data_IF_591548960939
#
_entry.id   IF_591548960939
#
_cell.length_a   1.000
_cell.length_b   1.000
_cell.length_c   1.000
_cell.angle_alpha   90.00
_cell.angle_beta   90.00
_cell.angle_gamma   90.00
#
_symmetry.space_group_name_H-M   'P 1'
#
loop_
_entity.id
_entity.type
_entity.pdbx_description
1 polymer ?
#
# COMPACT_ATOMS: atom_id res chain seq x y z
N UNK A 1 -5.39 -24.76 -5.86
CA UNK A 1 -6.93 -24.80 -5.71
C UNK A 1 -7.03 -23.09 -4.89
N UNK A 2 -7.88 -22.65 -5.67
CA UNK A 2 -7.79 -20.79 -5.41
C UNK A 2 -9.31 -20.57 -4.46
N UNK A 3 -9.05 -21.16 -3.35
CA UNK A 3 -10.28 -20.60 -2.58
C UNK A 3 -10.50 -19.28 -3.04
N UNK A 4 -11.16 -18.64 -3.28
CA UNK A 4 -11.61 -17.21 -3.59
C UNK A 4 -12.87 -16.92 -2.84
N UNK A 5 -12.57 -16.50 -1.42
CA UNK A 5 -13.90 -16.37 -1.26
C UNK A 5 -15.08 -15.77 -1.93
N UNK A 6 -16.33 -16.13 -1.46
CA UNK A 6 -17.04 -16.11 -2.33
C UNK A 6 -18.05 -15.03 -1.33
N UNK A 7 -17.59 -14.68 -0.56
CA UNK A 7 -18.50 -13.71 0.34
C UNK A 7 -17.99 -12.50 0.57
N UNK A 8 -18.35 -11.32 0.53
CA UNK A 8 -17.47 -10.40 1.15
C UNK A 8 -16.87 -9.74 2.40
N UNK A 9 -17.82 -10.30 3.29
CA UNK A 9 -16.98 -10.41 4.89
C UNK A 9 -15.74 -11.09 4.57
N UNK A 10 -15.99 -12.42 4.11
CA UNK A 10 -14.37 -13.12 4.34
C UNK A 10 -13.33 -12.37 3.42
N UNK A 11 -13.63 -11.79 2.45
CA UNK A 11 -12.82 -11.39 1.55
C UNK A 11 -12.27 -10.03 2.04
N UNK A 12 -12.94 -9.27 2.90
CA UNK A 12 -12.99 -8.17 3.49
C UNK A 12 -11.89 -8.23 5.24
N UNK A 13 -12.08 -9.40 5.24
CA UNK A 13 -11.22 -9.96 6.43
C UNK A 13 -10.04 -10.27 6.14
N UNK A 14 -10.26 -11.04 4.98
CA UNK A 14 -8.47 -11.45 4.55
C UNK A 14 -7.81 -10.85 4.03
N UNK A 15 -8.63 -9.67 3.04
CA UNK A 15 -7.58 -8.67 2.48
C UNK A 15 -7.51 -7.48 2.43
N UNK A 16 -8.80 -7.39 3.47
CA UNK A 16 -8.70 -5.64 3.74
C UNK A 16 -7.87 -4.74 4.18
N UNK A 17 -6.80 -5.47 5.39
CA UNK A 17 -5.50 -5.02 6.22
C UNK A 17 -4.32 -4.45 5.34
N UNK A 18 -4.30 -5.87 4.06
CA UNK A 18 -3.06 -5.61 3.11
C UNK A 18 -3.25 -4.30 1.91
N UNK A 19 -4.50 -4.37 1.91
CA UNK A 19 -5.18 -3.20 1.07
C UNK A 19 -5.33 -1.87 1.72
N UNK A 20 -5.46 -1.74 3.25
CA UNK A 20 -5.51 -0.96 3.78
C UNK A 20 -4.22 -0.15 3.89
N UNK A 21 -3.19 -0.97 3.86
CA UNK A 21 -1.45 -0.60 4.33
C UNK A 21 -1.06 -0.48 2.25
N UNK A 22 -1.35 -0.58 1.43
CA UNK A 22 -1.30 0.06 0.59
C UNK A 22 -1.48 1.08 0.43
N UNK A 23 -2.95 1.48 0.86
CA UNK A 23 -3.66 2.83 0.51
C UNK A 23 -3.08 3.63 1.40
N UNK A 24 -2.37 3.43 2.49
CA UNK A 24 -1.46 4.15 3.58
C UNK A 24 -0.25 5.09 2.64
N UNK A 25 0.56 4.09 2.31
CA UNK A 25 1.18 4.18 1.26
C UNK A 25 1.39 5.32 0.14
N UNK A 26 0.34 5.24 -0.25
CA UNK A 26 -0.54 6.26 -1.13
C UNK A 26 -0.64 7.42 -1.11
N UNK A 27 -0.99 8.11 0.27
CA UNK A 27 -1.79 8.80 0.91
C UNK A 27 -0.84 9.39 2.19
N UNK A 28 -1.24 10.46 2.59
CA UNK A 28 -0.64 11.50 3.50
C UNK A 28 -1.24 11.30 4.97
N UNK A 29 -2.47 10.65 5.24
CA UNK A 29 -3.44 10.55 6.52
C UNK A 29 -4.45 9.67 6.63
N UNK A 30 -4.38 9.06 7.49
CA UNK A 30 -5.54 7.47 7.58
C UNK A 30 -7.07 7.70 6.54
N UNK A 31 -7.65 8.98 7.22
CA UNK A 31 -8.86 9.23 6.54
C UNK A 31 -9.05 9.09 4.84
N UNK A 32 -8.07 9.56 4.17
CA UNK A 32 -8.04 9.80 2.71
C UNK A 32 -7.24 8.06 2.86
N UNK A 33 -6.41 7.43 3.30
CA UNK A 33 -6.51 5.83 2.66
C UNK A 33 -7.78 5.05 2.95
N UNK A 34 -8.88 5.43 3.85
CA UNK A 34 -9.77 4.88 4.36
C UNK A 34 -10.54 4.79 3.40
N UNK A 35 -10.80 6.41 2.92
CA UNK A 35 -11.54 6.74 1.64
C UNK A 35 -11.24 6.11 0.58
N UNK A 36 -10.01 6.55 0.35
CA UNK A 36 -9.42 5.46 -0.74
C UNK A 36 -9.49 4.26 -1.28
N UNK A 37 -9.75 3.35 0.05
CA UNK A 37 -9.97 1.92 0.02
C UNK A 37 -11.62 1.35 -0.45
N UNK A 38 -12.05 2.16 0.55
CA UNK A 38 -13.49 2.05 0.38
C UNK A 38 -13.97 2.78 -1.12
N UNK A 39 -13.56 3.71 -1.75
CA UNK A 39 -13.95 4.04 -3.52
C UNK A 39 -13.58 2.72 -3.97
N UNK A 40 -12.10 2.20 -3.93
CA UNK A 40 -11.22 1.97 -5.00
C UNK A 40 -11.98 0.00 -4.80
N UNK A 41 -12.72 -0.01 -3.71
CA UNK A 41 -13.29 -1.48 -3.54
C UNK A 41 -14.63 -1.38 -4.38
N UNK A 42 -15.47 -0.36 -3.89
CA UNK A 42 -16.51 -0.16 -4.77
C UNK A 42 -16.94 0.10 -6.11
N UNK A 43 -15.71 0.63 -6.67
CA UNK A 43 -15.32 1.05 -7.93
C UNK A 43 -14.80 -0.57 -8.59
N UNK A 44 -13.90 -1.72 -8.07
CA UNK A 44 -14.03 -2.73 -8.86
C UNK A 44 -14.81 -3.93 -8.32
N UNK A 45 -15.67 -3.72 -7.46
CA UNK A 45 -16.80 -4.51 -7.27
C UNK A 45 -18.15 -4.02 -8.28
N UNK A 46 -17.94 -2.82 -8.55
CA UNK A 46 -18.98 -2.70 -10.04
C UNK A 46 -18.75 -2.85 -11.21
N UNK A 47 -17.15 -3.24 -11.42
CA UNK A 47 -16.70 -3.48 -12.63
C UNK A 47 -16.58 -5.19 -12.99
N UNK A 48 -17.52 -5.97 -11.80
CA UNK A 48 -16.89 -7.03 -11.32
C UNK A 48 -18.64 -7.51 -11.33
N UNK A 49 -19.84 -6.90 -11.80
CA UNK A 49 -20.77 -7.08 -11.51
C UNK A 49 -21.61 -7.51 -9.95
N UNK A 50 -21.10 -6.98 -9.08
CA UNK A 50 -21.20 -6.77 -7.62
C UNK A 50 -20.53 -8.03 -7.17
N UNK A 51 -19.39 -8.78 -7.75
CA UNK A 51 -18.63 -9.89 -6.80
C UNK A 51 -17.29 -9.82 -6.42
N UNK A 52 -17.25 -10.26 -5.72
CA UNK A 52 -15.29 -9.67 -5.24
C UNK A 52 -14.38 -9.68 -6.41
N UNK A 53 -13.77 -8.92 -6.44
CA UNK A 53 -12.98 -8.26 -7.23
C UNK A 53 -11.60 -9.27 -7.26
N UNK A 54 -10.90 -9.13 -8.21
CA UNK A 54 -9.67 -9.73 -8.15
C UNK A 54 -8.49 -8.34 -7.41
N UNK A 55 -7.61 -9.41 -6.56
CA UNK A 55 -6.83 -8.16 -6.14
C UNK A 55 -5.67 -7.55 -6.93
N UNK A 56 -4.93 -7.89 -7.80
CA UNK A 56 -4.49 -6.47 -8.75
C UNK A 56 -5.20 -5.43 -9.10
N UNK A 57 -6.51 -5.53 -9.79
CA UNK A 57 -7.44 -4.82 -10.12
C UNK A 57 -8.07 -3.87 -9.11
N UNK A 58 -7.82 -4.43 -8.03
CA UNK A 58 -8.05 -3.23 -6.58
C UNK A 58 -7.00 -2.37 -6.46
N UNK A 59 -5.79 -2.84 -6.12
CA UNK A 59 -4.60 -2.51 -6.25
C UNK A 59 -4.54 -1.38 -7.60
N UNK A 60 -4.31 -1.44 -8.55
CA UNK A 60 -4.14 -0.56 -9.92
C UNK A 60 -5.36 0.34 -9.52
N UNK A 61 -6.42 0.18 -8.91
CA UNK A 61 -7.58 1.27 -8.76
C UNK A 61 -7.02 2.39 -7.23
N UNK A 62 -6.30 1.95 -6.48
CA UNK A 62 -6.17 2.30 -5.33
C UNK A 62 -4.62 3.04 -5.69
N UNK A 63 -3.91 2.76 -6.51
CA UNK A 63 -3.03 3.84 -6.94
C UNK A 63 -3.16 4.81 -8.07
N UNK A 64 -4.20 4.68 -8.54
CA UNK A 64 -5.13 5.01 -9.60
C UNK A 64 -5.32 6.86 -9.23
N UNK A 65 -6.68 6.55 -8.22
CA UNK A 65 -6.89 7.45 -7.68
C UNK A 65 -6.51 8.34 -6.36
N UNK A 66 -5.04 7.56 -6.02
CA UNK A 66 -4.07 8.34 -4.93
C UNK A 66 -3.49 9.44 -5.75
N UNK A 67 -3.13 9.10 -7.20
CA UNK A 67 -2.56 10.14 -7.85
C UNK A 67 -3.62 11.31 -7.96
N UNK A 68 -4.76 10.67 -8.60
CA UNK A 68 -5.72 11.56 -8.97
C UNK A 68 -6.17 12.19 -7.78
N UNK A 69 -5.60 12.35 -6.60
CA UNK A 69 -6.14 12.74 -5.69
C UNK A 69 -4.68 13.61 -5.26
N UNK A 70 -3.74 13.27 -5.55
CA UNK A 70 -2.44 14.23 -5.29
C UNK A 70 -2.53 15.29 -6.14
N UNK A 71 -2.69 15.02 -7.25
CA UNK A 71 -3.42 16.36 -7.92
C UNK A 71 -4.21 17.04 -7.56
N UNK A 72 -5.29 16.54 -7.12
CA UNK A 72 -6.20 17.73 -7.02
C UNK A 72 -6.18 18.09 -5.55
N UNK A 73 -5.08 17.60 -4.53
CA UNK A 73 -4.53 18.27 -3.33
C UNK A 73 -3.36 19.70 -3.68
N UNK A 74 -2.85 19.33 -5.08
CA UNK A 74 -1.32 19.60 -5.15
C UNK A 74 -1.85 21.25 -6.24
N UNK A 75 -3.15 21.33 -6.49
CA UNK A 75 -3.90 22.11 -7.14
C UNK A 75 -4.01 23.13 -6.09
N UNK A 76 -4.62 22.33 -4.68
CA UNK A 76 -5.65 23.09 -3.76
C UNK A 76 -4.19 23.84 -3.31
N UNK A 77 -3.77 23.11 -2.69
CA UNK A 77 -2.33 23.84 -1.94
C UNK A 77 -1.60 25.07 -2.71
N UNK A 78 -1.74 24.64 -3.94
CA UNK A 78 -0.56 26.42 -4.77
C UNK A 78 -2.38 27.44 -4.71
N UNK A 79 -3.18 27.16 -3.83
CA UNK A 79 -4.03 27.99 -3.65
C UNK A 79 -3.98 28.34 -2.45
N UNK A 80 -3.64 27.59 -1.44
CA UNK A 80 -3.84 28.17 0.25
C UNK A 80 -2.02 27.61 0.66
N UNK A 81 -1.31 28.81 1.47
CA UNK A 81 -0.39 28.71 1.90
C UNK A 81 -0.39 27.64 3.40
N UNK A 82 0.12 26.57 2.82
CA UNK A 82 0.16 24.97 3.91
C UNK A 82 0.40 25.14 5.32
N UNK A 83 0.10 24.45 6.08
CA UNK A 83 0.12 24.06 7.41
C UNK A 83 0.71 22.66 6.82
N UNK A 84 1.94 22.42 7.29
CA UNK A 84 2.25 20.68 7.01
C UNK A 84 2.22 20.28 7.97
N UNK A 85 1.08 19.30 8.42
CA UNK A 85 0.66 18.81 8.74
C UNK A 85 1.20 17.31 8.82
N UNK A 86 2.54 17.20 8.92
CA UNK A 86 3.19 15.75 9.46
C UNK A 86 2.49 14.96 10.05
N UNK A 87 1.36 14.23 9.74
CA UNK A 87 1.05 13.34 10.79
C UNK A 87 1.52 12.19 10.59
N UNK A 88 2.19 11.42 11.95
CA UNK A 88 3.23 10.19 12.10
C UNK A 88 2.00 9.05 11.31
N UNK A 89 1.82 8.70 10.22
CA UNK A 89 0.87 7.70 10.47
C UNK A 89 1.84 6.10 10.47
N UNK A 90 0.59 5.95 11.30
CA UNK A 90 1.14 4.76 12.00
C UNK A 90 0.79 3.18 10.62
N UNK A 91 1.38 2.75 10.24
CA UNK A 91 1.52 2.19 9.16
C UNK A 91 0.58 0.27 9.46
N UNK A 92 0.98 0.34 10.66
CA UNK A 92 0.55 -0.76 11.56
C UNK A 92 -0.76 -0.39 12.28
N UNK A 93 -2.34 -1.07 12.21
CA UNK A 93 -2.93 -0.77 13.07
C UNK A 93 -2.41 -0.87 14.66
N UNK A 94 -2.99 -0.08 15.70
CA UNK A 94 -1.75 -0.07 17.44
C UNK A 94 -2.54 -0.99 17.93
N UNK A 95 -4.12 -1.65 17.30
CA UNK A 95 -4.52 -2.92 18.14
C UNK A 95 -4.06 -4.35 18.11
N UNK A 96 -2.86 -4.88 17.40
CA UNK A 96 -2.11 -5.80 17.10
C UNK A 96 -1.07 -5.43 18.39
N UNK A 97 -1.09 -6.03 19.29
CA UNK A 97 -0.33 -5.93 20.55
C UNK A 97 1.17 -5.29 20.50
N UNK A 98 1.87 -4.47 21.17
CA UNK A 98 3.05 -3.50 20.84
C UNK A 98 4.29 -4.85 20.65
N UNK A 99 4.04 -5.14 19.74
CA UNK A 99 4.96 -6.27 19.48
C UNK A 99 6.44 -5.33 18.76
N UNK A 100 7.17 -5.43 19.97
CA UNK A 100 8.88 -4.55 19.22
C UNK A 100 9.28 -5.08 17.83
N UNK A 101 9.30 -6.14 17.39
CA UNK A 101 8.87 -6.38 15.86
C UNK A 101 8.44 -5.64 14.91
N UNK A 102 7.11 -5.59 15.22
CA UNK A 102 6.36 -4.77 14.34
C UNK A 102 6.39 -3.35 14.61
N UNK A 103 7.07 -2.68 15.43
CA UNK A 103 7.34 -0.86 15.30
C UNK A 103 8.81 -0.73 14.68
N UNK A 104 9.29 -1.85 14.58
CA UNK A 104 10.97 -2.01 14.15
C UNK A 104 10.64 -1.75 12.32
N UNK A 105 9.93 -3.00 11.79
CA UNK A 105 9.23 -3.21 10.73
C UNK A 105 8.88 -2.06 10.58
N UNK A 106 7.90 -1.07 11.31
CA UNK A 106 7.50 0.17 11.01
C UNK A 106 8.03 1.11 10.60
N UNK A 107 8.74 1.30 11.17
CA UNK A 107 10.13 2.75 11.15
C UNK A 107 10.89 2.35 9.91
N UNK A 108 11.34 0.78 9.53
CA UNK A 108 12.17 0.78 8.52
C UNK A 108 11.41 1.21 7.38
N UNK A 109 9.81 0.31 6.71
CA UNK A 109 9.52 0.61 6.04
C UNK A 109 9.44 1.83 5.80
N UNK A 110 9.36 2.84 6.76
CA UNK A 110 8.99 4.66 6.44
C UNK A 110 9.95 5.06 5.89
N UNK A 111 11.32 4.54 5.86
CA UNK A 111 12.64 5.19 5.68
C UNK A 111 13.16 4.65 4.07
N UNK A 112 11.92 3.70 4.10
CA UNK A 112 12.51 3.42 2.28
C UNK A 112 11.69 4.46 1.54
N UNK A 113 12.90 4.87 0.31
CA UNK A 113 11.94 5.55 -0.80
C UNK A 113 10.66 4.76 -1.46
N UNK A 114 9.55 5.94 -1.63
CA UNK A 114 8.48 5.79 -2.22
C UNK A 114 7.88 4.42 -3.05
N UNK A 115 9.09 4.63 -3.76
CA UNK A 115 9.32 3.69 -4.72
C UNK A 115 9.69 2.30 -5.18
N UNK A 116 10.33 2.27 -3.74
CA UNK A 116 10.75 0.67 -3.37
C UNK A 116 9.77 0.54 -2.32
N UNK A 117 9.12 0.69 -1.31
CA UNK A 117 8.04 0.92 -0.20
C UNK A 117 7.32 0.01 -0.99
N UNK A 118 6.28 0.55 -2.23
CA UNK A 118 5.16 0.06 -2.45
C UNK A 118 5.61 -1.14 -3.55
N UNK A 119 6.54 -1.59 -3.84
CA UNK A 119 6.72 -2.89 -4.23
C UNK A 119 7.03 -3.84 -3.52
N UNK A 120 7.65 -3.42 -2.22
CA UNK A 120 8.12 -4.42 -1.44
C UNK A 120 6.06 -4.76 -0.84
N UNK A 121 5.59 -3.98 -0.61
CA UNK A 121 3.98 -4.13 0.20
C UNK A 121 3.52 -4.92 -1.07
N UNK A 122 3.47 -4.87 -2.34
CA UNK A 122 2.75 -5.27 -3.47
C UNK A 122 2.91 -6.40 -3.20
N UNK A 123 4.44 -7.17 -3.06
CA UNK A 123 5.16 -8.57 -2.92
C UNK A 123 5.04 -9.57 -1.82
N UNK A 124 4.98 -9.03 -0.78
CA UNK A 124 5.31 -9.52 0.56
C UNK A 124 3.64 -9.97 1.21
N UNK A 125 3.01 -8.90 0.99
CA UNK A 125 2.07 -8.83 1.55
C UNK A 125 0.62 -8.84 0.71
N UNK A 126 0.69 -8.17 -0.53
CA UNK A 126 -0.23 -8.29 -1.60
C UNK A 126 0.01 -9.64 -2.42
N UNK A 127 1.20 -10.59 -2.21
CA UNK A 127 1.13 -11.50 -2.61
C UNK A 127 1.63 -11.38 -4.11
N UNK A 128 1.67 -10.75 -4.93
CA UNK A 128 1.40 -10.61 -5.85
C UNK A 128 3.17 -10.87 -6.98
N UNK A 129 2.87 -11.42 -8.07
CA UNK A 129 3.93 -11.83 -9.16
C UNK A 129 4.45 -10.33 -9.34
N UNK A 130 5.77 -10.97 -9.91
CA UNK A 130 6.51 -9.21 -10.37
C UNK A 130 5.75 -8.99 -11.76
N UNK A 131 5.07 -9.85 -12.87
CA UNK A 131 4.38 -9.73 -13.58
C UNK A 131 3.00 -8.64 -13.37
N UNK A 132 2.55 -9.39 -12.19
CA UNK A 132 1.36 -7.88 -11.83
C UNK A 132 1.14 -7.03 -11.04
N UNK A 133 2.95 -7.12 -10.67
CA UNK A 133 3.27 -5.53 -10.03
C UNK A 133 3.76 -4.54 -10.81
N UNK A 134 4.18 -5.07 -12.21
CA UNK A 134 4.97 -4.50 -13.37
C UNK A 134 3.77 -3.65 -14.20
N UNK A 135 2.64 -4.58 -14.50
CA UNK A 135 1.44 -4.10 -15.07
C UNK A 135 0.69 -3.10 -13.55
N UNK A 136 0.19 -3.58 -12.55
CA UNK A 136 -0.28 -2.10 -11.58
C UNK A 136 0.49 -1.13 -11.36
N UNK A 137 1.53 -0.55 -11.69
CA UNK A 137 2.80 0.13 -11.32
C UNK A 137 3.10 1.04 -12.66
N UNK A 138 2.43 0.11 -14.05
CA UNK A 138 3.28 0.49 -15.10
C UNK A 138 4.49 1.14 -15.06
N UNK A 139 4.90 -0.27 -15.12
CA UNK A 139 6.94 -0.14 -15.28
C UNK A 139 6.66 -1.60 -15.47
N UNK A 140 8.58 -1.36 -16.71
CA UNK A 140 8.72 -2.70 -16.80
C UNK A 140 9.39 -3.84 -15.62
N UNK A 141 9.09 -5.47 -16.34
CA UNK A 141 9.34 -6.19 -15.99
C UNK A 141 10.36 -6.24 -14.45
N UNK A 142 11.42 -5.90 -15.63
CA UNK A 142 13.03 -5.72 -14.92
C UNK A 142 13.37 -4.78 -14.20
N UNK A 143 12.80 -3.57 -13.98
CA UNK A 143 12.38 -2.78 -13.22
C UNK A 143 11.35 -3.10 -11.74
N UNK A 144 10.45 -3.78 -11.62
CA UNK A 144 9.94 -4.09 -10.83
C UNK A 144 10.80 -5.14 -9.91
N UNK A 145 11.71 -5.92 -10.53
CA UNK A 145 12.69 -7.10 -9.62
C UNK A 145 14.11 -6.34 -9.19
N UNK A 146 14.10 -5.28 -9.98
CA UNK A 146 15.31 -4.69 -9.74
C UNK A 146 14.88 -3.61 -8.01
N UNK A 147 14.02 -2.96 -8.17
CA UNK A 147 13.42 -2.11 -7.42
C UNK A 147 13.35 -3.00 -5.83
N UNK A 148 12.43 -4.32 -6.21
CA UNK A 148 12.37 -5.45 -4.75
C UNK A 148 13.30 -5.59 -4.87
N UNK A 149 14.15 -5.93 -5.13
CA UNK A 149 16.03 -6.71 -4.64
C UNK A 149 16.16 -5.46 -3.65
N UNK A 150 16.41 -3.93 -4.36
CA UNK A 150 17.10 -2.87 -3.56
C UNK A 150 16.14 -2.34 -2.07
N UNK A 151 14.86 -2.29 -2.62
CA UNK A 151 14.11 -2.26 -1.23
C UNK A 151 14.34 -3.74 -0.23
N UNK A 152 14.77 -4.86 -0.91
CA UNK A 152 15.25 -5.90 0.33
C UNK A 152 16.65 -5.48 1.24
N UNK A 153 17.41 -4.67 0.14
CA UNK A 153 18.85 -4.32 0.66
C UNK A 153 18.56 -3.86 1.88
N UNK A 154 17.81 -2.10 1.60
CA UNK A 154 17.70 -0.89 2.01
C UNK A 154 16.88 -1.67 3.69
N UNK A 155 16.10 -2.54 3.61
CA UNK A 155 15.39 -2.88 4.75
C UNK A 155 16.46 -3.63 5.80
N UNK A 156 17.10 -5.04 5.27
CA UNK A 156 18.39 -5.96 5.46
C UNK A 156 19.11 -4.81 6.25
N UNK A 157 20.06 -3.72 6.08
CA UNK A 157 20.76 -2.90 6.74
C UNK A 157 20.23 -2.20 7.52
N UNK A 158 18.87 -1.54 7.72
CA UNK A 158 18.69 -1.08 9.06
C UNK A 158 17.96 -1.90 10.17
N UNK A 159 17.44 -3.52 9.65
CA UNK A 159 17.26 -4.42 10.23
C UNK A 159 18.58 -4.93 11.17
N UNK A 160 19.65 -4.91 10.28
CA UNK A 160 20.90 -5.48 11.09
C UNK A 160 21.25 -4.23 11.67
N UNK A 161 21.02 -3.17 11.50
CA UNK A 161 21.38 -1.78 12.41
C UNK A 161 21.37 -1.70 13.66
N UNK A 162 19.93 -1.80 13.86
CA UNK A 162 18.79 -2.38 15.25
C UNK A 162 19.98 -3.44 15.84
N UNK A 163 20.23 -4.71 15.38
CA UNK A 163 20.15 -5.38 15.90
C UNK A 163 21.42 -5.64 16.65
N UNK A 164 22.00 -4.50 16.46
CA UNK A 164 23.72 -4.59 17.34
C UNK A 164 24.26 -3.79 18.62
N UNK A 165 22.54 -2.68 18.75
CA UNK A 165 22.51 -1.95 19.88
C UNK A 165 21.92 -2.62 20.84
#
# INVERSE_FOLDING_TARGET
MNNKPTDWTDWLSKYGPQLLLFARTQTRCEEDAEDLLQEAVTESANKNDGKTPDLPLVYATIRRRAIDLARKNDRRTAREEMVTDQSDTCWFDNTIEQNEVAQVIDQSIKKIPEKFREILILKIWGEMTFAQIAETLNIPLNTAASRYRYGLEILKRDTNLNSHE
#
